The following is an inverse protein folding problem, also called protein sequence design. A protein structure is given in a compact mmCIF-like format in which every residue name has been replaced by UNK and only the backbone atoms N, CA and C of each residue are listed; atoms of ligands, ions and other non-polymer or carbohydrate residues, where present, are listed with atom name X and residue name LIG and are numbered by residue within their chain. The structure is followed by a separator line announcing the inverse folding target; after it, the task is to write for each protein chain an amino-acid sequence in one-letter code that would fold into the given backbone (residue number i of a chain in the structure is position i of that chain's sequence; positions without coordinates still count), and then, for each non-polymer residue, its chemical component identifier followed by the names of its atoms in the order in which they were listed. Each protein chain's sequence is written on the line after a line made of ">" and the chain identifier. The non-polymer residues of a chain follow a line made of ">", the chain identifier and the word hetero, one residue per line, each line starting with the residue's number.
data_IF_175013457697
#
_entry.id   IF_175013457697
#
_cell.length_a   1.000
_cell.length_b   1.000
_cell.length_c   1.000
_cell.angle_alpha   90.00
_cell.angle_beta   90.00
_cell.angle_gamma   90.00
#
_symmetry.space_group_name_H-M   'P 1'
#
loop_
_entity.id
_entity.type
_entity.pdbx_description
1 polymer ?
#
# COMPACT_ATOMS: atom_id res chain seq x y z
N UNK A 1 -7.01 32.06 -3.38
CA UNK A 1 -6.39 30.83 -2.03
C UNK A 1 -5.78 29.88 -2.98
N UNK A 2 -4.46 29.69 -3.15
CA UNK A 2 -3.48 28.38 -3.37
C UNK A 2 -3.81 27.37 -2.37
N UNK A 3 -4.51 26.29 -3.30
CA UNK A 3 -4.22 24.92 -2.87
C UNK A 3 -2.72 24.19 -2.99
N UNK A 4 -2.21 24.63 -1.87
CA UNK A 4 -0.72 23.83 -2.10
C UNK A 4 -0.79 22.10 -1.91
N UNK A 5 -1.20 21.81 -3.12
CA UNK A 5 -1.11 20.13 -2.97
C UNK A 5 0.44 20.04 -2.42
N UNK A 6 0.25 19.44 -1.31
CA UNK A 6 1.23 19.03 -0.74
C UNK A 6 1.87 17.54 -1.12
N UNK A 7 2.72 17.48 -2.02
CA UNK A 7 3.37 16.44 -2.53
C UNK A 7 3.49 15.90 -1.66
N UNK A 8 2.58 14.75 -1.01
CA UNK A 8 2.84 14.29 0.28
C UNK A 8 3.23 13.07 0.01
N UNK A 9 4.37 12.96 -0.10
CA UNK A 9 5.04 11.61 0.12
C UNK A 9 5.22 10.70 1.39
N UNK A 10 3.97 9.78 0.78
CA UNK A 10 3.89 8.43 2.42
C UNK A 10 4.96 8.30 3.32
N UNK A 11 4.30 8.83 4.41
CA UNK A 11 5.81 8.65 5.42
C UNK A 11 5.42 7.53 5.14
N UNK A 12 6.66 6.59 5.60
CA UNK A 12 6.99 5.10 5.08
C UNK A 12 6.02 4.57 6.71
N UNK A 13 5.79 5.14 7.42
CA UNK A 13 5.03 4.60 8.38
C UNK A 13 3.77 4.36 8.51
N UNK A 14 3.19 5.30 7.17
CA UNK A 14 1.46 5.13 6.85
C UNK A 14 1.77 4.03 5.34
N UNK A 15 2.60 4.16 4.60
CA UNK A 15 2.21 3.10 3.62
C UNK A 15 2.54 1.57 3.89
N UNK A 16 3.20 1.33 5.28
CA UNK A 16 3.26 -0.08 6.19
C UNK A 16 1.82 -0.07 6.70
N UNK A 17 1.26 0.84 7.36
CA UNK A 17 0.09 0.51 7.85
C UNK A 17 -1.30 0.11 6.41
N UNK A 18 -0.68 0.57 5.59
CA UNK A 18 -2.00 0.74 4.53
C UNK A 18 -1.80 -0.77 3.84
N UNK A 19 -0.52 -1.55 4.04
CA UNK A 19 -0.14 -2.39 3.39
C UNK A 19 -0.80 -3.82 4.55
N UNK A 20 -0.28 -3.58 5.91
CA UNK A 20 -0.82 -4.47 6.74
C UNK A 20 -2.37 -4.74 6.20
N UNK A 21 -3.10 -3.92 6.83
CA UNK A 21 -4.49 -3.36 5.88
C UNK A 21 -4.72 -4.22 4.97
N UNK A 22 -4.44 -4.02 3.93
CA UNK A 22 -4.76 -4.67 2.75
C UNK A 22 -4.50 -5.73 2.36
N UNK A 23 -3.37 -6.39 3.39
CA UNK A 23 -2.74 -7.78 3.53
C UNK A 23 -3.97 -8.94 4.41
N UNK A 24 -4.38 -8.36 5.69
CA UNK A 24 -5.30 -8.56 6.46
C UNK A 24 -6.59 -9.09 5.44
N UNK A 25 -7.20 -8.05 4.75
CA UNK A 25 -8.39 -7.60 3.53
C UNK A 25 -7.97 -9.32 2.82
N UNK A 26 -7.35 -8.95 2.31
CA UNK A 26 -6.91 -10.51 1.04
C UNK A 26 -6.93 -11.59 1.66
N UNK A 27 -6.07 -11.94 2.62
CA UNK A 27 -6.63 -13.04 4.15
C UNK A 27 -7.88 -13.46 4.49
N UNK A 28 -8.73 -12.52 4.65
CA UNK A 28 -9.83 -12.82 5.13
C UNK A 28 -10.21 -12.95 3.79
N UNK A 29 -10.31 -12.48 2.81
CA UNK A 29 -10.94 -12.71 1.06
C UNK A 29 -11.07 -14.52 1.09
N UNK A 30 -9.62 -14.67 1.12
CA UNK A 30 -9.10 -16.19 0.90
C UNK A 30 -9.82 -17.31 1.95
N UNK A 31 -10.17 -16.44 2.88
CA UNK A 31 -10.88 -17.65 3.47
C UNK A 31 -12.19 -17.65 3.76
N UNK A 32 -13.01 -16.78 3.46
CA UNK A 32 -14.46 -16.77 3.11
C UNK A 32 -14.74 -18.16 2.84
N UNK A 33 -15.78 -18.41 3.48
CA UNK A 33 -16.92 -19.64 2.85
C UNK A 33 -17.26 -19.81 1.39
N UNK A 34 -17.62 -18.38 1.17
CA UNK A 34 -17.90 -18.43 -0.70
C UNK A 34 -16.83 -17.62 -1.02
N UNK A 35 -16.03 -18.38 -2.00
CA UNK A 35 -14.95 -17.54 -2.54
C UNK A 35 -15.42 -16.92 -3.83
N UNK A 36 -15.29 -14.95 -3.34
CA UNK A 36 -15.54 -13.61 -4.01
C UNK A 36 -14.27 -13.76 -4.90
N UNK A 37 -13.94 -14.15 -6.23
CA UNK A 37 -13.52 -13.77 -7.30
C UNK A 37 -12.78 -12.14 -7.23
N UNK A 38 -13.46 -11.67 -7.57
CA UNK A 38 -13.47 -10.48 -8.03
C UNK A 38 -12.85 -9.65 -6.88
N UNK A 39 -13.57 -9.50 -5.66
CA UNK A 39 -13.15 -9.18 -4.19
C UNK A 39 -11.43 -9.59 -3.96
N UNK A 40 -11.42 -10.94 -4.31
CA UNK A 40 -10.18 -11.15 -4.14
C UNK A 40 -8.85 -10.65 -5.38
N UNK A 41 -9.55 -10.36 -6.60
CA UNK A 41 -8.75 -9.80 -7.26
C UNK A 41 -8.05 -8.55 -7.23
N UNK A 42 -9.28 -7.80 -6.64
CA UNK A 42 -9.42 -6.00 -6.28
C UNK A 42 -8.78 -5.75 -5.33
N UNK A 43 -8.50 -6.94 -4.48
CA UNK A 43 -7.91 -6.65 -2.89
C UNK A 43 -5.78 -7.40 -3.33
N UNK A 44 -6.12 -8.37 -4.48
CA UNK A 44 -4.63 -8.41 -5.11
C UNK A 44 -3.81 -7.33 -5.07
N UNK A 45 -4.83 -6.50 -5.82
CA UNK A 45 -4.07 -5.33 -7.58
C UNK A 45 -3.86 -4.45 -6.18
N UNK A 46 -4.84 -4.18 -4.88
CA UNK A 46 -4.60 -2.98 -4.12
C UNK A 46 -3.55 -3.50 -3.22
N UNK A 47 -3.20 -4.78 -2.89
CA UNK A 47 -1.84 -4.69 -2.49
C UNK A 47 -0.44 -4.98 -3.42
N UNK A 48 -0.62 -5.29 -4.49
CA UNK A 48 0.47 -4.88 -5.55
C UNK A 48 0.87 -3.70 -5.58
N UNK A 49 0.15 -2.94 -5.77
CA UNK A 49 0.30 -1.17 -5.69
C UNK A 49 0.62 -0.86 -4.65
N UNK A 50 0.16 -1.34 -3.13
CA UNK A 50 0.96 -0.96 -1.89
C UNK A 50 2.20 -1.11 -2.37
N UNK A 51 2.75 -2.45 -2.43
CA UNK A 51 3.73 -2.88 -2.31
C UNK A 51 5.04 -2.15 -3.51
N UNK A 52 4.14 -1.87 -4.78
CA UNK A 52 5.17 -0.64 -5.23
C UNK A 52 5.14 0.60 -4.85
N UNK A 53 4.34 1.32 -3.73
CA UNK A 53 4.90 2.59 -3.00
C UNK A 53 5.73 2.16 -2.05
N UNK A 54 5.42 1.21 -1.30
CA UNK A 54 6.56 0.86 -0.07
C UNK A 54 7.82 0.57 -0.62
N UNK A 55 8.03 0.22 -1.40
CA UNK A 55 9.43 -0.24 -1.85
C UNK A 55 9.79 1.08 -2.67
N UNK A 56 9.26 2.14 -3.07
CA UNK A 56 9.54 3.53 -3.77
C UNK A 56 9.62 4.20 -2.42
N UNK A 57 9.12 4.02 -1.32
CA UNK A 57 9.37 4.63 -0.28
C UNK A 57 10.62 4.83 0.60
N UNK A 58 10.75 3.30 0.47
CA UNK A 58 12.30 3.06 1.07
C UNK A 58 13.29 2.90 0.32
N UNK A 59 13.18 2.69 -1.32
CA UNK A 59 14.38 3.68 -2.32
C UNK A 59 14.58 4.69 -1.75
N UNK A 60 13.42 5.66 -1.64
CA UNK A 60 13.97 7.38 -1.55
C UNK A 60 14.14 7.32 -0.22
N UNK A 61 14.30 6.70 0.53
CA UNK A 61 14.53 6.92 2.60
C UNK A 61 16.46 6.41 2.34
N UNK A 62 16.61 5.75 1.55
CA UNK A 62 17.89 4.79 1.54
C UNK A 62 18.45 5.86 0.36
N UNK A 63 18.02 6.79 -0.47
CA UNK A 63 18.84 8.24 -1.07
C UNK A 63 18.59 8.52 -0.24
N UNK A 64 18.34 9.25 0.78
CA UNK A 64 17.44 10.43 1.52
C UNK A 64 19.02 10.15 2.32
N UNK A 65 19.60 8.82 3.16
CA UNK A 65 20.34 8.79 4.07
C UNK A 65 21.71 8.70 3.68
N UNK A 66 22.19 8.72 1.82
CA UNK A 66 23.47 8.22 1.35
C UNK A 66 23.86 9.76 0.75
N UNK A 67 22.87 10.67 0.96
CA UNK A 67 22.86 11.85 0.50
C UNK A 67 23.74 12.41 1.77
#
# INVERSE_FOLDING_TARGET
>A
MQTQTALSSPRPTVALADYDFLRSTYEMLLRAPVPNHDAIHAAFQSLDAAHARLRAAHLNLRNSLLN
#
